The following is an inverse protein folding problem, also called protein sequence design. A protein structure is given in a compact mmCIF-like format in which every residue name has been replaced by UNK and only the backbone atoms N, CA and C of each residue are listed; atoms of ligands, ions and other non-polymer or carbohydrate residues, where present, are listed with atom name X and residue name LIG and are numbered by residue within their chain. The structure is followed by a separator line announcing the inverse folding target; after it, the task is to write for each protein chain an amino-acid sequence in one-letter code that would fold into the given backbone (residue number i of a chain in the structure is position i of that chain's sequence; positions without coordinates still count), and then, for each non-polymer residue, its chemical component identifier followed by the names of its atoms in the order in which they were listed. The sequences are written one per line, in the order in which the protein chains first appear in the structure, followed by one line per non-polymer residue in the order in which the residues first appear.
data_IF_865830129093
#
_entry.id   IF_865830129093
#
_cell.length_a   1.000
_cell.length_b   1.000
_cell.length_c   1.000
_cell.angle_alpha   90.00
_cell.angle_beta   90.00
_cell.angle_gamma   90.00
#
_symmetry.space_group_name_H-M   'P 1'
#
loop_
_entity.id
_entity.type
_entity.pdbx_description
1 polymer ?
#
# COMPACT_ATOMS: atom_id res chain seq x y z
N UNK A 1 -19.87 -12.02 49.18
CA UNK A 1 -20.19 -12.76 48.04
C UNK A 1 -20.64 -12.05 46.98
N UNK A 2 -21.23 -11.14 47.08
CA UNK A 2 -21.75 -9.96 45.62
C UNK A 2 -20.55 -9.54 44.92
N UNK A 3 -19.69 -8.77 45.59
CA UNK A 3 -18.57 -7.83 44.68
C UNK A 3 -17.59 -8.54 44.43
N UNK A 4 -17.50 -9.92 44.50
CA UNK A 4 -16.76 -10.69 44.29
C UNK A 4 -17.02 -11.45 42.66
N UNK A 5 -18.29 -11.98 42.84
CA UNK A 5 -19.04 -12.08 41.43
C UNK A 5 -18.60 -10.86 40.00
N UNK A 6 -19.39 -9.30 40.72
CA UNK A 6 -19.22 -8.88 39.63
C UNK A 6 -17.38 -8.43 39.38
N UNK A 7 -16.70 -8.57 40.28
CA UNK A 7 -15.02 -8.24 40.23
C UNK A 7 -14.17 -9.34 39.30
N UNK A 8 -15.26 -10.73 39.15
CA UNK A 8 -14.95 -11.95 38.31
C UNK A 8 -15.44 -11.74 36.80
N UNK A 9 -16.91 -11.39 36.63
CA UNK A 9 -17.11 -11.00 35.46
C UNK A 9 -16.51 -9.84 34.60
N UNK A 10 -16.40 -8.52 35.59
CA UNK A 10 -15.34 -7.51 34.75
C UNK A 10 -13.64 -7.65 34.78
N UNK A 11 -13.53 -8.97 34.97
CA UNK A 11 -11.90 -9.45 35.24
C UNK A 11 -12.19 -10.13 33.44
N UNK A 12 -13.03 -11.60 33.82
CA UNK A 12 -13.35 -12.33 32.31
C UNK A 12 -13.82 -11.39 31.17
N UNK A 13 -14.46 -10.70 30.92
CA UNK A 13 -14.78 -9.25 29.87
C UNK A 13 -13.49 -8.71 29.47
N UNK A 14 -13.18 -8.14 30.58
CA UNK A 14 -11.51 -7.19 30.42
C UNK A 14 -10.84 -7.87 29.54
N UNK A 15 -10.18 -9.44 30.52
CA UNK A 15 -9.54 -10.36 29.49
C UNK A 15 -9.93 -10.59 27.56
N UNK A 16 -11.43 -11.29 27.95
CA UNK A 16 -11.95 -11.45 26.51
C UNK A 16 -12.21 -10.09 25.69
N UNK A 17 -12.60 -9.15 26.09
CA UNK A 17 -12.23 -7.42 24.95
C UNK A 17 -11.13 -7.50 25.12
N UNK A 18 -9.54 -7.44 25.47
CA UNK A 18 -8.40 -7.59 25.37
C UNK A 18 -7.65 -8.27 24.08
N UNK A 19 -7.93 -9.96 24.58
CA UNK A 19 -7.94 -10.51 23.47
C UNK A 19 -8.23 -10.22 22.22
N UNK A 20 -9.73 -10.35 22.05
CA UNK A 20 -9.97 -9.49 21.13
C UNK A 20 -9.81 -8.57 20.08
N UNK A 21 -9.30 -6.93 20.77
CA UNK A 21 -8.81 -6.17 20.05
C UNK A 21 -7.50 -6.48 19.91
N UNK A 22 -6.59 -7.39 20.29
CA UNK A 22 -5.67 -8.08 20.09
C UNK A 22 -5.42 -8.20 18.42
N UNK A 23 -6.64 -9.51 18.69
CA UNK A 23 -6.71 -10.16 17.44
C UNK A 23 -7.24 -9.72 16.21
N UNK A 24 -7.60 -8.53 16.85
CA UNK A 24 -8.52 -7.50 15.58
C UNK A 24 -7.34 -7.22 14.99
N UNK A 25 -5.79 -6.45 15.83
CA UNK A 25 -5.23 -5.32 15.47
C UNK A 25 -4.25 -6.40 14.55
N UNK A 26 -3.67 -7.67 15.03
CA UNK A 26 -2.77 -8.63 14.71
C UNK A 26 -3.02 -8.83 13.12
N UNK A 27 -4.55 -9.32 12.69
CA UNK A 27 -5.38 -9.13 11.51
C UNK A 27 -4.98 -7.86 10.97
N UNK A 28 -4.86 -6.35 11.41
CA UNK A 28 -5.27 -5.56 10.56
C UNK A 28 -3.79 -5.59 10.18
N UNK A 29 -2.18 -5.64 11.06
CA UNK A 29 -1.21 -5.75 10.52
C UNK A 29 -0.75 -6.42 9.73
N UNK A 30 -1.22 -7.54 9.65
CA UNK A 30 -1.05 -8.84 8.53
C UNK A 30 -1.84 -8.43 6.82
N UNK A 31 -2.84 -7.88 7.39
CA UNK A 31 -3.64 -7.28 6.01
C UNK A 31 -2.52 -6.46 5.58
N UNK A 32 -2.45 -5.35 5.90
CA UNK A 32 -1.68 -3.82 5.47
C UNK A 32 -0.15 -5.05 5.14
N UNK A 33 0.39 -5.30 5.51
CA UNK A 33 1.92 -5.87 5.24
C UNK A 33 1.27 -6.55 3.64
N UNK A 34 0.46 -6.96 3.86
CA UNK A 34 0.02 -8.26 2.42
C UNK A 34 -0.53 -7.25 1.48
N UNK A 35 -0.68 -6.21 1.27
CA UNK A 35 -1.46 -4.80 0.44
C UNK A 35 -0.58 -4.09 -0.01
N UNK A 36 0.34 -4.01 1.13
CA UNK A 36 2.02 -3.20 0.42
C UNK A 36 3.10 -3.91 -0.26
N UNK A 37 2.99 -5.29 0.17
CA UNK A 37 3.70 -6.03 -1.17
C UNK A 37 3.19 -6.33 -2.10
N UNK A 38 1.95 -6.54 -2.32
CA UNK A 38 1.07 -6.74 -3.30
C UNK A 38 0.56 -5.49 -4.50
N UNK A 39 1.33 -3.91 -3.85
CA UNK A 39 0.58 -2.97 -4.47
C UNK A 39 2.34 -2.39 -5.07
N UNK A 40 3.25 -2.83 -4.11
CA UNK A 40 4.56 -2.68 -4.85
C UNK A 40 4.33 -3.51 -6.14
N UNK A 41 4.67 -4.48 -6.15
CA UNK A 41 4.36 -6.26 -7.12
C UNK A 41 3.58 -5.16 -8.82
N UNK A 42 2.54 -5.09 -8.17
CA UNK A 42 1.34 -4.35 -9.26
C UNK A 42 1.99 -3.39 -10.23
N UNK A 43 2.53 -2.02 -9.32
CA UNK A 43 2.72 -0.91 -10.19
C UNK A 43 4.42 -1.20 -10.68
N UNK A 44 5.32 -2.17 -10.49
CA UNK A 44 6.17 -2.63 -11.09
C UNK A 44 6.00 -3.31 -12.44
N UNK A 45 4.50 -4.30 -11.97
CA UNK A 45 4.39 -5.19 -13.17
C UNK A 45 3.22 -4.31 -14.73
N UNK A 46 2.59 -3.11 -14.02
CA UNK A 46 2.42 -2.25 -14.82
C UNK A 46 3.36 -1.68 -15.60
N UNK A 47 4.07 -0.63 -15.02
CA UNK A 47 5.32 -0.07 -15.58
C UNK A 47 5.93 -0.69 -16.43
N UNK A 48 6.23 -2.26 -15.85
CA UNK A 48 6.91 -3.20 -17.22
C UNK A 48 6.08 -3.09 -18.78
N UNK A 49 5.06 -3.43 -18.13
CA UNK A 49 4.07 -3.60 -19.53
C UNK A 49 3.55 -2.33 -20.48
N UNK A 50 3.81 -1.65 -19.86
CA UNK A 50 3.96 -0.04 -20.33
C UNK A 50 5.36 0.51 -21.10
N UNK A 51 6.42 -0.37 -20.79
CA UNK A 51 7.78 0.07 -21.14
C UNK A 51 7.87 -1.22 -22.18
N UNK A 52 7.28 -2.41 -22.14
CA UNK A 52 7.26 -3.13 -23.50
C UNK A 52 6.86 -2.15 -24.93
N UNK A 53 5.35 -1.96 -24.41
CA UNK A 53 4.73 -1.19 -25.58
C UNK A 53 5.49 0.15 -26.24
N UNK A 54 5.89 0.78 -25.30
CA UNK A 54 6.70 2.18 -25.47
C UNK A 54 8.17 1.80 -26.48
N UNK A 55 8.43 0.97 -26.20
CA UNK A 55 9.67 -0.08 -26.06
C UNK A 55 9.55 -0.22 -28.15
N UNK A 56 8.82 -0.75 -28.12
CA UNK A 56 8.61 -1.47 -29.23
C UNK A 56 7.93 -0.19 -30.37
N UNK A 57 7.05 0.85 -29.76
CA UNK A 57 6.99 1.69 -30.65
C UNK A 57 8.13 2.91 -30.97
N UNK A 58 8.88 3.35 -30.15
CA UNK A 58 10.28 3.82 -30.05
C UNK A 58 11.20 2.56 -30.72
N UNK A 59 11.46 1.25 -31.04
CA UNK A 59 12.08 1.00 -31.67
C UNK A 59 11.72 0.81 -32.89
N UNK A 60 10.50 1.11 -33.41
CA UNK A 60 9.77 1.45 -35.13
C UNK A 60 9.59 2.78 -35.29
N UNK A 61 9.64 3.23 -34.73
CA UNK A 61 9.33 5.01 -35.05
C UNK A 61 10.38 6.02 -34.56
N UNK A 62 10.90 5.71 -33.80
CA UNK A 62 11.97 6.73 -33.19
C UNK A 62 11.48 7.44 -32.35
N UNK A 63 11.65 9.14 -32.32
CA UNK A 63 11.41 10.10 -31.56
C UNK A 63 10.30 10.37 -32.59
N UNK A 64 9.50 10.26 -33.88
CA UNK A 64 8.25 10.45 -34.01
C UNK A 64 6.95 9.56 -32.83
N UNK A 65 7.28 8.51 -32.68
CA UNK A 65 6.37 7.74 -31.60
C UNK A 65 5.61 8.86 -30.78
N UNK A 66 6.52 9.79 -30.40
CA UNK A 66 6.15 10.90 -29.08
C UNK A 66 5.44 11.65 -30.11
N UNK A 67 5.29 12.42 -31.16
CA UNK A 67 4.28 13.10 -31.61
C UNK A 67 2.86 12.98 -31.35
N UNK A 68 2.22 14.11 -30.51
CA UNK A 68 1.11 13.85 -29.93
C UNK A 68 0.60 13.08 -28.98
N UNK A 69 1.72 12.65 -28.17
CA UNK A 69 1.86 11.71 -26.97
C UNK A 69 1.32 12.75 -25.83
N UNK A 70 0.04 12.77 -25.41
CA UNK A 70 -0.60 13.88 -24.42
C UNK A 70 -0.29 12.55 -22.50
N UNK A 71 -0.42 11.41 -22.97
CA UNK A 71 -0.29 10.86 -21.39
C UNK A 71 0.43 11.30 -20.64
N UNK A 72 -0.27 11.73 -19.20
CA UNK A 72 0.45 12.57 -18.39
C UNK A 72 0.75 11.53 -17.30
N UNK A 73 -0.11 10.29 -16.94
CA UNK A 73 -0.19 9.37 -16.24
C UNK A 73 0.94 9.23 -15.30
N UNK A 74 1.92 8.56 -16.09
CA UNK A 74 3.39 8.40 -15.84
C UNK A 74 4.26 8.96 -16.42
N UNK A 75 5.57 9.17 -15.87
CA UNK A 75 6.29 9.67 -16.58
C UNK A 75 7.32 9.17 -17.45
N UNK A 76 7.66 9.51 -18.54
CA UNK A 76 8.11 8.23 -19.75
C UNK A 76 9.67 9.47 -20.25
N UNK A 77 10.92 8.71 -19.85
CA UNK A 77 12.09 9.29 -20.34
C UNK A 77 12.75 8.45 -21.36
N UNK A 78 13.18 9.28 -22.16
CA UNK A 78 14.28 7.82 -22.82
C UNK A 78 15.40 8.62 -22.94
N UNK A 79 16.57 8.01 -22.96
CA UNK A 79 18.02 7.89 -22.67
C UNK A 79 18.78 7.24 -23.33
N UNK A 80 19.61 8.27 -23.57
CA UNK A 80 20.59 7.64 -24.30
C UNK A 80 21.88 6.93 -23.62
N UNK A 81 22.60 6.18 -24.34
CA UNK A 81 23.40 4.66 -23.40
C UNK A 81 24.53 5.93 -23.09
N UNK A 82 25.02 6.75 -22.97
CA UNK A 82 25.57 7.64 -22.41
C UNK A 82 24.80 8.35 -21.44
N UNK A 83 23.85 8.08 -20.89
CA UNK A 83 22.90 8.66 -19.86
C UNK A 83 22.45 10.51 -20.53
N UNK A 84 22.76 10.67 -21.55
CA UNK A 84 21.94 11.90 -21.94
C UNK A 84 20.43 11.55 -22.37
N UNK A 85 19.79 13.05 -22.22
CA UNK A 85 18.08 12.54 -22.02
C UNK A 85 17.39 12.94 -23.59
N UNK A 86 16.82 12.12 -24.37
CA UNK A 86 16.21 12.17 -25.71
C UNK A 86 15.63 13.01 -25.75
N UNK A 87 14.16 12.11 -24.78
CA UNK A 87 13.00 12.67 -24.40
C UNK A 87 12.34 12.68 -22.97
N UNK A 88 11.40 13.65 -22.87
CA UNK A 88 10.61 13.73 -21.50
C UNK A 88 9.17 14.01 -22.11
N UNK A 89 8.24 13.15 -21.33
CA UNK A 89 7.02 14.03 -21.69
C UNK A 89 6.19 15.09 -20.43
N UNK A 90 7.43 15.11 -19.75
CA UNK A 90 6.78 16.12 -18.67
C UNK A 90 7.25 17.41 -18.43
N UNK A 91 9.24 17.14 -18.24
CA UNK A 91 10.09 18.36 -18.25
C UNK A 91 10.91 18.33 -19.43
N UNK A 92 10.70 19.72 -19.64
CA UNK A 92 12.06 20.29 -21.04
C UNK A 92 13.56 19.41 -20.79
N UNK A 93 13.66 18.47 -21.78
CA UNK A 93 14.92 17.91 -22.14
C UNK A 93 16.35 18.62 -21.78
N UNK A 94 16.28 20.24 -22.11
CA UNK A 94 17.36 20.85 -22.52
C UNK A 94 17.72 21.60 -21.30
N UNK A 95 17.15 21.30 -20.28
CA UNK A 95 17.39 21.48 -18.48
C UNK A 95 17.84 20.36 -17.71
N UNK A 96 18.09 19.32 -18.01
CA UNK A 96 17.81 18.26 -17.73
C UNK A 96 19.24 17.70 -17.16
N UNK A 97 19.86 17.37 -16.31
CA UNK A 97 20.74 16.72 -16.14
C UNK A 97 20.83 15.58 -17.05
N UNK A 98 22.39 14.91 -16.70
CA UNK A 98 22.56 13.45 -17.10
C UNK A 98 22.12 12.39 -16.35
N UNK A 99 21.92 11.32 -16.80
CA UNK A 99 21.43 10.56 -15.91
C UNK A 99 21.96 9.14 -15.78
N UNK A 100 22.87 9.20 -16.24
CA UNK A 100 24.04 8.13 -16.14
C UNK A 100 24.12 7.35 -14.58
N UNK A 101 24.37 8.66 -13.65
CA UNK A 101 24.74 7.83 -12.46
C UNK A 101 23.19 7.56 -11.48
N UNK A 102 21.90 7.32 -12.05
CA UNK A 102 21.01 6.33 -11.94
C UNK A 102 21.13 5.16 -11.33
N UNK A 103 20.50 4.45 -11.00
CA UNK A 103 20.48 3.35 -10.22
C UNK A 103 19.88 2.13 -11.62
N UNK A 104 18.48 2.54 -11.57
CA UNK A 104 17.81 1.98 -12.71
C UNK A 104 18.28 2.10 -14.29
N UNK A 105 18.76 3.35 -14.42
CA UNK A 105 19.63 3.34 -15.60
C UNK A 105 20.81 2.69 -15.45
N UNK A 106 21.69 2.35 -14.54
CA UNK A 106 23.09 1.41 -14.38
C UNK A 106 22.81 -0.15 -14.85
N UNK A 107 21.43 -0.62 -13.89
CA UNK A 107 21.34 -1.98 -14.04
C UNK A 107 20.54 -2.32 -15.23
N UNK A 108 19.74 -1.33 -16.03
CA UNK A 108 19.01 -1.61 -17.47
C UNK A 108 20.08 -1.37 -18.76
N UNK A 109 21.10 -1.03 -18.20
CA UNK A 109 22.38 -1.37 -19.42
C UNK A 109 23.21 -2.48 -19.10
N UNK A 110 23.39 -3.32 -18.08
CA UNK A 110 24.02 -4.18 -17.55
C UNK A 110 23.22 -5.28 -17.52
N UNK A 111 21.71 -5.79 -16.98
CA UNK A 111 20.80 -6.58 -17.17
C UNK A 111 19.42 -6.87 -17.82
N UNK A 112 19.72 -5.25 -18.85
CA UNK A 112 18.83 -5.33 -19.88
C UNK A 112 17.04 -4.54 -19.31
N UNK A 113 17.34 -4.71 -17.83
CA UNK A 113 15.97 -4.26 -16.76
C UNK A 113 16.40 -3.42 -15.47
N UNK A 114 16.20 -2.60 -14.95
CA UNK A 114 16.72 -1.77 -13.90
C UNK A 114 14.95 -1.11 -12.92
N UNK A 115 15.01 -1.39 -11.70
CA UNK A 115 14.22 -1.02 -10.89
C UNK A 115 14.74 -0.05 -9.68
N UNK A 116 14.24 1.14 -9.07
CA UNK A 116 14.52 1.39 -7.88
C UNK A 116 13.21 2.50 -7.51
N UNK A 117 13.56 2.38 -6.12
CA UNK A 117 12.67 3.14 -5.52
C UNK A 117 12.81 4.24 -4.80
N UNK A 118 12.39 5.58 -4.95
CA UNK A 118 12.90 6.82 -4.44
C UNK A 118 11.51 7.38 -3.84
N UNK A 119 12.26 7.62 -1.81
CA UNK A 119 11.14 8.42 -0.98
C UNK A 119 11.30 9.78 -0.93
N UNK A 120 10.07 10.45 -1.09
CA UNK A 120 10.29 12.14 -0.52
C UNK A 120 9.95 12.05 0.37
N UNK A 121 10.47 12.61 2.02
CA UNK A 121 9.84 12.20 3.21
C UNK A 121 9.38 13.73 3.27
N UNK A 122 9.31 14.76 2.36
CA UNK A 122 8.61 15.92 2.20
C UNK A 122 7.22 16.31 1.65
N UNK A 123 7.05 15.22 0.73
CA UNK A 123 6.03 14.87 -0.03
C UNK A 123 5.16 13.99 0.52
N UNK A 124 5.76 13.40 1.30
CA UNK A 124 5.26 11.62 1.66
C UNK A 124 4.57 10.93 0.28
N UNK A 125 5.75 11.00 -0.65
CA UNK A 125 5.48 10.45 -1.84
C UNK A 125 6.56 9.28 -2.13
N UNK A 126 6.23 8.60 -2.78
CA UNK A 126 6.82 7.46 -2.93
C UNK A 126 6.92 7.35 -4.84
N UNK A 127 8.30 7.22 -5.59
CA UNK A 127 8.50 7.55 -6.72
C UNK A 127 9.18 6.16 -7.21
N UNK A 128 8.58 5.48 -8.05
CA UNK A 128 8.79 3.91 -8.51
C UNK A 128 9.51 3.96 -9.55
N UNK A 129 10.39 3.52 -10.28
CA UNK A 129 11.38 3.73 -11.59
C UNK A 129 11.58 2.42 -12.07
N UNK A 130 10.65 2.02 -13.53
CA UNK A 130 11.13 0.87 -14.25
C UNK A 130 11.89 1.54 -15.34
N UNK A 131 13.14 0.74 -15.34
CA UNK A 131 13.76 0.90 -17.00
C UNK A 131 14.33 -0.10 -17.82
N UNK A 132 14.27 -0.03 -18.62
CA UNK A 132 14.56 -1.44 -19.67
C UNK A 132 15.57 -1.02 -20.95
N UNK A 133 16.52 -1.35 -21.26
CA UNK A 133 17.22 -1.42 -22.41
C UNK A 133 16.69 -1.82 -24.03
N UNK A 134 16.86 -0.85 -24.54
CA UNK A 134 16.03 -0.96 -26.38
C UNK A 134 17.59 -1.07 -27.36
N UNK A 135 17.17 -2.10 -28.20
CA UNK A 135 17.76 -2.75 -29.24
C UNK A 135 19.01 -1.93 -29.02
N UNK A 136 18.74 -0.77 -29.65
CA UNK A 136 19.44 0.75 -30.21
C UNK A 136 21.07 0.63 -29.05
N UNK A 137 20.93 0.20 -27.87
CA UNK A 137 21.95 0.64 -26.46
C UNK A 137 21.02 1.45 -25.69
N UNK A 138 20.40 2.71 -25.90
CA UNK A 138 19.52 3.35 -24.76
C UNK A 138 18.30 2.14 -24.34
N UNK A 139 18.26 3.39 -23.39
CA UNK A 139 17.16 3.15 -21.99
C UNK A 139 16.54 4.03 -21.94
N UNK A 140 14.67 2.91 -21.99
CA UNK A 140 13.74 3.83 -21.78
C UNK A 140 13.02 3.51 -20.37
N UNK A 141 13.08 4.68 -19.43
CA UNK A 141 12.71 4.67 -18.54
C UNK A 141 11.42 5.04 -17.73
N UNK A 142 10.32 4.42 -17.32
CA UNK A 142 8.92 4.89 -16.82
C UNK A 142 8.82 4.95 -15.47
N UNK A 143 8.19 6.00 -14.95
CA UNK A 143 8.18 6.27 -13.28
C UNK A 143 7.24 6.98 -12.96
N UNK A 144 6.39 5.96 -11.74
CA UNK A 144 4.80 6.44 -11.32
C UNK A 144 5.35 7.04 -9.87
N UNK A 145 4.61 7.98 -9.76
CA UNK A 145 4.54 8.61 -7.88
C UNK A 145 3.35 8.20 -7.38
N UNK A 146 3.01 7.74 -6.90
CA UNK A 146 2.08 7.48 -5.29
C UNK A 146 1.95 7.99 -3.87
N UNK A 147 1.23 8.57 -3.50
CA UNK A 147 1.27 8.83 -1.94
C UNK A 147 1.94 7.40 -1.39
N UNK A 148 2.99 7.89 -0.15
CA UNK A 148 3.12 6.66 0.57
C UNK A 148 2.05 6.13 1.19
N UNK A 149 2.31 4.57 1.42
CA UNK A 149 1.20 3.95 2.31
C UNK A 149 0.59 4.22 3.28
N UNK A 150 1.66 4.53 3.90
CA UNK A 150 1.45 5.09 5.29
C UNK A 150 0.28 6.54 5.41
N UNK A 151 0.08 7.40 3.72
CA UNK A 151 -1.38 8.57 4.52
C UNK A 151 -2.67 7.64 3.64
N UNK A 152 -2.53 6.31 2.98
CA UNK A 152 -3.68 5.55 2.58
C UNK A 152 -4.32 4.32 3.77
N UNK A 153 -3.34 4.32 4.91
CA UNK A 153 -3.34 3.42 6.37
C UNK A 153 -3.82 4.38 7.19
N UNK A 154 -3.46 5.86 7.15
CA UNK A 154 -3.93 6.90 7.90
C UNK A 154 -5.39 7.31 7.55
N UNK A 155 -5.97 7.09 6.25
CA UNK A 155 -7.31 7.60 5.95
C UNK A 155 -8.18 6.35 6.29
N UNK A 156 -7.24 5.00 6.39
CA UNK A 156 -8.32 4.00 6.87
C UNK A 156 -8.41 3.73 8.27
N UNK A 157 -7.75 4.52 8.81
CA UNK A 157 -7.90 4.51 10.71
C UNK A 157 -9.20 4.97 10.92
N UNK A 158 -9.98 5.80 10.57
CA UNK A 158 -11.19 5.86 10.92
C UNK A 158 -12.00 5.37 10.56
N UNK A 159 -12.38 4.62 9.38
CA UNK A 159 -13.61 3.75 9.25
C UNK A 159 -13.09 1.93 10.23
N UNK A 160 -11.91 1.83 10.39
CA UNK A 160 -11.13 0.59 11.73
C UNK A 160 -11.57 1.11 12.71
N UNK A 161 -11.40 2.69 13.41
CA UNK A 161 -12.02 2.99 14.58
C UNK A 161 -13.71 3.01 14.58
N UNK A 162 -14.04 3.04 13.78
CA UNK A 162 -15.94 2.54 13.83
C UNK A 162 -16.31 1.90 13.72
N UNK A 163 -15.58 0.46 12.72
CA UNK A 163 -15.76 -0.52 12.90
C UNK A 163 -15.47 -1.49 14.55
N UNK A 164 -14.46 -1.14 14.84
CA UNK A 164 -13.85 -1.06 16.65
C UNK A 164 -14.87 -0.70 17.53
N UNK A 165 -15.54 0.15 17.78
CA UNK A 165 -16.55 1.28 18.05
C UNK A 165 -18.20 0.52 18.17
N UNK A 166 -18.32 -0.07 16.92
CA UNK A 166 -19.56 -1.14 16.69
C UNK A 166 -19.28 -2.18 17.49
N UNK A 167 -18.58 -2.47 17.45
CA UNK A 167 -17.89 -4.14 18.20
C UNK A 167 -17.56 -3.56 19.24
N UNK A 168 -17.48 -2.92 20.28
CA UNK A 168 -17.37 -2.96 21.62
C UNK A 168 -18.92 -2.26 22.21
N UNK A 169 -19.87 -1.98 21.28
CA UNK A 169 -21.34 -1.62 21.32
C UNK A 169 -22.05 -2.86 21.25
N UNK A 170 -21.54 -3.77 20.15
CA UNK A 170 -22.51 -4.66 19.93
C UNK A 170 -22.34 -5.85 21.12
N UNK A 171 -20.86 -5.36 21.66
CA UNK A 171 -20.41 -6.73 22.50
C UNK A 171 -21.11 -6.42 23.68
N UNK A 172 -21.11 -5.53 24.56
CA UNK A 172 -21.87 -4.70 25.50
C UNK A 172 -23.32 -5.31 25.70
N UNK A 173 -23.93 -4.97 24.57
CA UNK A 173 -25.54 -5.50 24.27
C UNK A 173 -25.56 -6.38 24.09
N UNK A 174 -24.88 -7.53 23.83
CA UNK A 174 -25.00 -9.23 23.94
C UNK A 174 -24.83 -9.83 25.01
N UNK A 175 -23.88 -8.80 26.01
CA UNK A 175 -23.26 -9.27 27.50
C UNK A 175 -24.60 -9.15 27.96
N UNK A 176 -25.12 -7.68 27.88
CA UNK A 176 -25.98 -7.18 28.87
C UNK A 176 -27.65 -7.93 28.34
N UNK A 177 -27.82 -8.89 27.48
CA UNK A 177 -29.45 -9.69 27.16
C UNK A 177 -28.72 -11.07 27.41
N UNK A 178 -27.63 -11.74 27.45
CA UNK A 178 -27.27 -13.20 27.85
C UNK A 178 -27.27 -12.74 29.16
N UNK A 179 -27.08 -12.01 29.99
CA UNK A 179 -27.08 -11.67 31.61
C UNK A 179 -28.49 -11.66 32.36
N UNK A 180 -29.35 -11.17 31.23
CA UNK A 180 -30.60 -10.65 31.72
C UNK A 180 -31.55 -12.01 31.39
N UNK A 181 -31.25 -12.80 30.43
CA UNK A 181 -32.00 -13.91 29.52
C UNK A 181 -31.35 -14.83 30.13
N UNK A 182 -29.94 -15.46 30.70
CA UNK A 182 -29.65 -16.90 30.87
C UNK A 182 -28.81 -17.04 32.27
N UNK A 183 -28.46 -15.82 32.55
CA UNK A 183 -27.96 -15.69 34.27
C UNK A 183 -28.70 -15.58 35.36
N UNK A 184 -29.93 -14.36 35.06
CA UNK A 184 -30.81 -14.06 35.81
C UNK A 184 -31.76 -15.09 36.58
N UNK A 185 -32.66 -15.97 35.67
CA UNK A 185 -33.21 -17.43 35.73
C UNK A 185 -32.49 -18.48 36.11
N UNK A 186 -31.39 -18.65 36.29
CA UNK A 186 -30.68 -19.92 36.67
C UNK A 186 -30.41 -19.27 38.27
N UNK A 187 -30.36 -18.09 38.73
CA UNK A 187 -30.41 -17.90 39.99
C UNK A 187 -30.88 -18.10 40.93
N UNK A 188 -32.45 -17.75 40.37
CA UNK A 188 -33.73 -17.95 41.04
C UNK A 188 -33.47 -19.45 41.57
N UNK A 189 -33.29 -20.69 40.73
CA UNK A 189 -33.62 -21.78 40.63
C UNK A 189 -32.79 -22.14 41.87
N UNK A 190 -31.29 -22.22 42.14
CA UNK A 190 -30.74 -22.13 43.18
C UNK A 190 -30.49 -21.84 44.16
N UNK A 191 -31.50 -21.15 44.79
CA UNK A 191 -32.17 -20.41 45.71
C UNK A 191 -33.50 -21.15 46.41
N UNK A 192 -34.12 -21.97 46.09
CA UNK A 192 -34.97 -22.80 46.04
C UNK A 192 -34.72 -24.39 46.79
N UNK A 193 -33.59 -24.90 47.11
CA UNK A 193 -33.27 -25.96 47.42
C UNK A 193 -32.28 -25.80 48.48
N UNK A 194 -32.55 -25.94 50.30
CA UNK A 194 -31.82 -26.05 51.30
C UNK A 194 -31.29 -26.99 51.57
#
# INVERSE_FOLDING_TARGET
PYRRREQLKSRIFRATAGVAVFMVAACIVVIMGMLYAYFDKKYIDELSQEAVYISQGVEKDGINYFDGFDDKTNRITWIDSDGTVIYDNIADVSTMENHSDRIEFKEALQSSVGESVRYSNTLSQKTIYYATRITDGSVLRISTTHYSVWILLLGMLQPILAVLFAAVILSAVLTNYVSKRIVQPLNLIDLEHP
#
